data_IF_075419328747
#
_entry.id   IF_075419328747
#
_cell.length_a   1.000
_cell.length_b   1.000
_cell.length_c   1.000
_cell.angle_alpha   90.00
_cell.angle_beta   90.00
_cell.angle_gamma   90.00
#
_symmetry.space_group_name_H-M   'P 1'
#
loop_
_entity.id
_entity.type
_entity.pdbx_description
1 polymer ?
#
# COMPACT_ATOMS: atom_id res chain seq x y z
N UNK A 1 6.88 -9.53 24.16
CA UNK A 1 7.08 -8.85 23.03
C UNK A 1 6.53 -9.74 21.68
N UNK A 2 6.06 -8.83 20.73
CA UNK A 2 4.90 -9.61 19.56
C UNK A 2 5.96 -10.06 18.82
N UNK A 3 5.86 -11.11 18.42
CA UNK A 3 6.59 -11.60 16.98
C UNK A 3 6.19 -10.85 15.52
N UNK A 4 5.02 -10.50 16.22
CA UNK A 4 4.47 -9.93 14.96
C UNK A 4 5.38 -8.51 14.56
N UNK A 5 4.91 -7.43 15.40
CA UNK A 5 6.08 -6.24 15.41
C UNK A 5 7.52 -6.35 14.89
N UNK A 6 8.20 -7.72 14.87
CA UNK A 6 9.73 -7.89 14.54
C UNK A 6 9.45 -8.38 13.67
N UNK A 7 8.27 -9.12 13.13
CA UNK A 7 8.34 -9.85 11.53
C UNK A 7 8.44 -8.83 10.84
N UNK A 8 6.87 -7.85 10.67
CA UNK A 8 6.76 -6.98 9.85
C UNK A 8 7.61 -5.59 10.06
N UNK A 9 8.49 -5.32 11.10
CA UNK A 9 9.86 -4.27 10.91
C UNK A 9 10.78 -5.07 9.86
N UNK A 10 11.16 -6.40 10.00
CA UNK A 10 12.09 -6.77 9.43
C UNK A 10 11.78 -6.96 7.56
N UNK A 11 10.36 -7.24 7.30
CA UNK A 11 9.83 -7.48 6.39
C UNK A 11 9.50 -5.94 5.36
N UNK A 12 9.62 -4.90 6.05
CA UNK A 12 8.92 -3.46 5.74
C UNK A 12 9.43 -3.25 4.74
N UNK A 13 10.97 -3.30 4.34
CA UNK A 13 11.94 -2.83 3.30
C UNK A 13 11.18 -3.33 2.03
N UNK A 14 11.53 -4.65 2.04
CA UNK A 14 11.26 -5.47 1.08
C UNK A 14 9.77 -5.24 0.09
N UNK A 15 8.26 -5.45 1.81
CA UNK A 15 7.48 -5.15 1.44
C UNK A 15 7.44 -4.03 0.78
N UNK A 16 7.61 -2.85 1.22
CA UNK A 16 7.42 -1.46 0.95
C UNK A 16 7.64 -1.71 -0.26
N UNK A 17 8.66 -2.06 -0.72
CA UNK A 17 9.39 -2.12 -2.39
C UNK A 17 8.16 -2.47 -3.75
N UNK A 18 7.83 -3.66 -3.19
CA UNK A 18 7.00 -4.79 -3.65
C UNK A 18 5.64 -3.86 -3.64
N UNK A 19 4.66 -3.40 -3.03
CA UNK A 19 3.76 -2.61 -2.80
C UNK A 19 4.01 -1.56 -3.80
N UNK A 20 4.95 -0.67 -3.77
CA UNK A 20 5.09 0.42 -4.91
C UNK A 20 4.92 0.08 -6.46
N UNK A 21 5.81 -0.91 -6.69
CA UNK A 21 5.60 -1.87 -7.57
C UNK A 21 4.58 -2.40 -7.86
N UNK A 22 4.01 -2.96 -6.95
CA UNK A 22 2.54 -3.64 -7.74
C UNK A 22 1.24 -2.60 -7.35
N UNK A 23 1.46 -1.63 -6.78
CA UNK A 23 0.38 -0.65 -7.43
C UNK A 23 0.35 0.27 -9.09
N UNK A 24 1.55 0.42 -8.99
CA UNK A 24 2.01 0.83 -10.38
C UNK A 24 1.71 -0.35 -11.31
N UNK A 25 2.43 -1.67 -11.23
CA UNK A 25 2.57 -2.73 -12.44
C UNK A 25 1.63 -3.48 -12.11
N UNK A 26 1.02 -3.92 -11.20
CA UNK A 26 0.09 -5.23 -10.79
C UNK A 26 -0.91 -5.27 -11.24
N UNK A 27 -1.71 -4.51 -11.84
CA UNK A 27 -2.66 -4.50 -12.74
C UNK A 27 -2.59 -5.45 -14.24
N UNK A 28 -0.87 -4.95 -14.45
CA UNK A 28 -0.51 -5.54 -16.22
C UNK A 28 -0.61 -7.34 -15.93
N UNK A 29 -0.58 -7.43 -14.70
CA UNK A 29 -0.80 -9.47 -14.34
C UNK A 29 -2.01 -9.82 -14.54
N UNK A 30 -3.06 -8.50 -15.17
CA UNK A 30 -4.26 -9.30 -14.78
C UNK A 30 -4.87 -8.49 -16.70
N UNK A 31 -3.91 -8.17 -17.67
CA UNK A 31 -4.37 -7.58 -18.83
C UNK A 31 -4.41 -6.92 -18.64
N UNK A 32 -4.38 -6.04 -17.82
CA UNK A 32 -5.15 -4.73 -17.33
C UNK A 32 -3.80 -3.21 -17.68
N UNK A 33 -4.14 -2.70 -18.73
CA UNK A 33 -2.80 -1.66 -19.24
C UNK A 33 -3.49 -0.35 -20.06
N UNK A 34 -2.87 0.62 -19.80
CA UNK A 34 -3.25 2.01 -20.04
C UNK A 34 -2.86 3.40 -19.42
N UNK A 35 -3.30 4.04 -20.31
CA UNK A 35 -3.06 5.91 -19.45
C UNK A 35 -2.44 5.85 -17.77
N UNK A 36 -3.06 4.97 -16.91
CA UNK A 36 -2.83 5.26 -15.61
C UNK A 36 -1.34 4.60 -15.00
N UNK A 37 -1.43 3.59 -16.16
CA UNK A 37 0.55 3.26 -15.78
C UNK A 37 1.46 4.17 -16.32
N UNK A 38 1.42 5.28 -17.01
CA UNK A 38 1.93 6.50 -16.94
C UNK A 38 1.56 7.66 -16.03
N UNK A 39 0.41 7.61 -15.16
CA UNK A 39 -0.25 8.94 -14.79
C UNK A 39 0.46 8.21 -13.32
N UNK A 40 0.31 7.07 -13.11
CA UNK A 40 0.67 6.54 -11.41
C UNK A 40 2.27 6.75 -11.28
N UNK A 41 3.18 6.18 -12.95
CA UNK A 41 4.58 6.47 -12.65
C UNK A 41 4.84 7.74 -12.27
N UNK A 42 4.59 8.88 -12.75
CA UNK A 42 4.69 10.28 -12.25
C UNK A 42 3.93 11.26 -11.05
N UNK A 43 3.04 10.31 -10.62
CA UNK A 43 2.06 10.76 -9.67
C UNK A 43 2.24 10.23 -8.17
N UNK A 44 1.52 8.97 -7.95
CA UNK A 44 1.35 8.04 -7.14
C UNK A 44 3.10 7.12 -6.59
N UNK A 45 3.63 6.50 -7.57
CA UNK A 45 4.75 6.23 -7.19
C UNK A 45 5.78 7.16 -6.82
N UNK A 46 6.11 8.52 -6.61
CA UNK A 46 6.86 9.57 -5.96
C UNK A 46 6.42 10.07 -4.20
N UNK A 47 5.21 9.94 -4.72
CA UNK A 47 4.32 9.75 -2.89
C UNK A 47 4.64 8.47 -2.71
N UNK A 48 4.39 7.60 -2.99
CA UNK A 48 4.73 6.49 -2.04
C UNK A 48 6.05 5.91 -1.63
N UNK A 49 6.69 6.27 -2.83
CA UNK A 49 8.45 6.18 -2.57
C UNK A 49 8.75 7.26 -1.07
N UNK A 50 8.20 8.42 -1.22
CA UNK A 50 8.68 9.29 -0.06
C UNK A 50 7.71 8.99 1.21
N UNK A 51 6.74 8.52 1.25
CA UNK A 51 5.92 8.05 2.40
C UNK A 51 5.90 6.57 2.95
N UNK A 52 6.62 5.68 2.13
CA UNK A 52 7.30 4.26 2.24
C UNK A 52 8.64 4.45 3.16
N UNK A 53 9.32 5.29 2.70
CA UNK A 53 10.38 5.77 2.75
C UNK A 53 10.41 6.70 4.65
N UNK A 54 10.03 7.78 4.47
CA UNK A 54 9.75 8.58 5.74
C UNK A 54 9.12 7.23 6.89
N UNK A 55 8.48 6.30 6.70
CA UNK A 55 7.30 5.43 7.61
C UNK A 55 8.62 4.24 8.48
N UNK A 56 9.65 4.00 7.15
CA UNK A 56 10.65 3.05 7.21
C UNK A 56 11.59 3.44 8.09
N UNK A 57 12.13 5.23 7.91
CA UNK A 57 13.08 5.57 8.58
C UNK A 57 12.51 5.75 9.77
N UNK A 58 11.30 6.52 10.09
CA UNK A 58 10.82 6.34 11.50
C UNK A 58 10.68 5.15 12.24
N UNK A 59 10.45 3.94 11.91
CA UNK A 59 10.50 2.68 12.41
C UNK A 59 11.63 2.10 12.70
N UNK A 60 12.73 2.50 11.99
CA UNK A 60 14.08 1.72 12.35
C UNK A 60 15.04 2.79 13.07
N UNK A 61 14.38 4.06 13.35
CA UNK A 61 15.27 5.05 14.66
C UNK A 61 14.25 4.75 15.49
N UNK A 62 13.36 4.25 15.84
CA UNK A 62 13.01 4.21 17.47
C UNK A 62 13.72 3.72 18.31
N UNK A 63 13.98 4.28 19.53
CA UNK A 63 14.63 3.82 20.73
C UNK A 63 14.07 2.05 21.29
N UNK A 64 14.92 1.43 21.26
CA UNK A 64 14.44 0.59 22.02
C UNK A 64 15.06 -0.91 21.61
N UNK A 65 15.77 -1.88 22.25
CA UNK A 65 16.32 -3.24 21.83
C UNK A 65 15.18 -4.19 22.27
N UNK A 66 15.48 -5.54 21.65
CA UNK A 66 15.72 -5.69 20.38
C UNK A 66 14.31 -5.08 19.74
N UNK A 67 14.44 -4.24 18.32
CA UNK A 67 13.86 -3.46 17.61
C UNK A 67 12.47 -4.27 17.23
N UNK A 68 11.54 -3.08 17.26
CA UNK A 68 10.48 -3.89 17.12
C UNK A 68 9.53 -2.94 16.89
N UNK A 69 8.19 -3.39 16.27
CA UNK A 69 7.08 -2.24 16.24
C UNK A 69 5.92 -2.30 17.63
N UNK A 70 5.22 -1.31 17.81
CA UNK A 70 4.32 -1.87 18.46
C UNK A 70 3.28 -2.64 17.60
N UNK A 71 2.25 -3.00 18.51
CA UNK A 71 1.26 -3.85 17.97
C UNK A 71 0.11 -2.83 16.96
N UNK A 72 -0.04 -1.61 17.67
CA UNK A 72 -0.64 -0.78 16.59
C UNK A 72 -0.05 -0.46 15.56
N UNK A 73 1.29 -0.34 15.37
CA UNK A 73 2.24 0.00 14.37
C UNK A 73 2.33 -0.94 13.17
N UNK A 74 2.48 -2.51 14.06
CA UNK A 74 2.71 -3.47 13.14
C UNK A 74 1.26 -3.58 12.81
N UNK A 75 -0.37 -3.47 12.49
CA UNK A 75 -1.42 -3.47 12.53
C UNK A 75 -1.59 -2.39 11.22
N UNK A 76 -1.16 -1.44 11.91
CA UNK A 76 -1.55 0.16 10.74
C UNK A 76 -0.61 -0.99 9.59
N UNK A 77 0.71 -0.89 9.46
CA UNK A 77 1.59 -1.08 8.26
C UNK A 77 1.03 -2.06 7.51
N UNK A 78 0.28 -3.73 8.40
CA UNK A 78 -0.11 -4.18 7.63
C UNK A 78 -1.50 -4.13 7.17
N UNK A 79 -2.28 -2.97 7.17
CA UNK A 79 -3.68 -2.68 6.71
C UNK A 79 -3.03 -1.50 5.83
N UNK A 80 -2.16 -0.92 5.70
CA UNK A 80 -1.55 0.18 4.63
C UNK A 80 -0.82 -0.76 3.54
N UNK A 81 -0.27 -1.88 3.80
CA UNK A 81 0.18 -3.00 2.65
C UNK A 81 -1.35 -3.90 2.04
N UNK A 82 -2.00 -4.21 2.82
CA UNK A 82 -3.38 -4.74 2.47
C UNK A 82 -4.46 -3.60 1.25
N UNK A 83 -4.73 -2.44 2.15
CA UNK A 83 -5.48 -1.27 1.55
C UNK A 83 -4.77 -0.89 0.03
N UNK A 84 -3.28 -0.90 -0.16
CA UNK A 84 -2.38 -0.94 -1.31
C UNK A 84 -2.49 -2.13 -2.31
N UNK A 85 -2.51 -3.17 -1.88
CA UNK A 85 -2.72 -5.04 -2.19
C UNK A 85 -4.15 -4.62 -3.37
N UNK A 86 -4.91 -3.90 -2.73
CA UNK A 86 -6.75 -4.05 -3.30
C UNK A 86 -6.58 -2.64 -4.47
N UNK A 87 -5.85 -1.71 -3.56
CA UNK A 87 -5.33 -0.36 -4.87
C UNK A 87 -5.06 -0.96 -6.01
N UNK A 88 -3.92 -1.70 -6.10
CA UNK A 88 -2.85 -2.01 -7.30
C UNK A 88 -3.58 -3.59 -7.88
N UNK A 89 -4.76 -4.02 -7.25
CA UNK A 89 -5.36 -4.97 -8.07
C UNK A 89 -6.70 -4.57 -9.14
N UNK A 90 -7.58 -3.95 -8.42
CA UNK A 90 -8.07 -3.28 -8.82
C UNK A 90 -8.57 -1.79 -9.32
N UNK A 91 -7.63 -1.21 -9.42
CA UNK A 91 -7.65 -0.11 -10.25
C UNK A 91 -8.02 -0.26 -11.67
N UNK A 92 -9.04 -0.14 -12.45
CA UNK A 92 -9.35 0.35 -13.97
C UNK A 92 -8.61 0.89 -14.34
N UNK A 93 -8.18 0.57 -15.87
CA UNK A 93 -7.21 1.74 -16.59
C UNK A 93 -8.11 2.12 -18.13
N UNK A 94 -7.83 2.76 -18.60
CA UNK A 94 -8.24 3.26 -19.69
C UNK A 94 -7.07 3.55 -20.99
N UNK A 95 -7.83 3.33 -22.16
CA UNK A 95 -6.90 3.56 -23.35
C UNK A 95 -7.57 4.80 -24.66
N UNK A 96 -7.58 4.93 -25.49
CA UNK A 96 -7.82 6.18 -26.60
C UNK A 96 -8.77 5.52 -27.48
N UNK A 97 -9.58 4.19 -27.44
CA UNK A 97 -10.68 3.47 -27.62
C UNK A 97 -11.79 2.86 -26.35
N UNK A 98 -12.92 2.90 -27.00
CA UNK A 98 -13.84 2.76 -26.44
C UNK A 98 -13.36 1.14 -25.69
N UNK A 99 -13.26 0.05 -26.63
CA UNK A 99 -12.76 -1.30 -25.94
C UNK A 99 -11.79 -1.21 -25.35
N UNK A 100 -10.68 -0.10 -24.59
CA UNK A 100 -9.86 -0.08 -23.69
C UNK A 100 -10.54 0.43 -22.51
N UNK A 101 -11.70 0.05 -21.96
CA UNK A 101 -11.67 0.23 -20.45
C UNK A 101 -11.58 -1.29 -19.75
N UNK A 102 -10.73 -1.07 -19.03
CA UNK A 102 -10.31 -2.61 -18.71
C UNK A 102 -9.85 -2.56 -17.36
N UNK A 103 -10.92 -3.36 -16.37
CA UNK A 103 -10.20 -3.48 -14.97
C UNK A 103 -10.37 -5.28 -14.47
N UNK A 104 -9.82 -5.68 -13.76
CA UNK A 104 -9.82 -7.07 -13.55
C UNK A 104 -11.26 -7.71 -13.55
N UNK A 105 -12.29 -7.44 -12.90
CA UNK A 105 -13.14 -7.69 -13.01
C UNK A 105 -13.77 -7.91 -14.39
N UNK A 106 -13.51 -6.84 -15.53
CA UNK A 106 -13.88 -7.15 -16.76
C UNK A 106 -13.31 -7.90 -17.79
N UNK A 107 -11.77 -8.39 -17.32
CA UNK A 107 -10.95 -9.24 -17.82
C UNK A 107 -11.44 -11.00 -17.14
N UNK A 108 -12.28 -11.16 -15.63
CA UNK A 108 -12.25 -12.36 -15.60
C UNK A 108 -13.94 -12.48 -15.54
N UNK A 109 -14.66 -11.48 -16.14
CA UNK A 109 -16.17 -11.84 -16.12
C UNK A 109 -16.77 -11.60 -17.39
N UNK A 110 -15.94 -10.57 -18.07
CA UNK A 110 -16.79 -9.98 -19.50
C UNK A 110 -16.80 -8.43 -19.23
N UNK A 111 -16.76 -7.90 -20.44
CA UNK A 111 -17.12 -6.30 -20.12
C UNK A 111 -18.60 -5.97 -20.02
N UNK A 112 -18.77 -5.38 -18.55
CA UNK A 112 -19.86 -4.50 -18.09
C UNK A 112 -19.24 -3.13 -17.37
N UNK A 113 -20.54 -2.20 -17.57
CA UNK A 113 -19.64 -0.91 -16.85
C UNK A 113 -20.20 -1.20 -15.95
N UNK A 114 -20.77 -1.74 -14.94
CA UNK A 114 -21.37 -1.89 -13.66
C UNK A 114 -20.06 -2.54 -13.04
N UNK A 115 -19.10 -3.67 -13.53
CA UNK A 115 -18.25 -4.48 -13.12
C UNK A 115 -16.68 -3.50 -13.24
N UNK A 116 -16.96 -2.66 -14.29
CA UNK A 116 -16.02 -1.64 -14.55
C UNK A 116 -16.02 -0.76 -13.28
N UNK A 117 -16.89 -0.15 -12.87
CA UNK A 117 -17.61 0.80 -12.00
C UNK A 117 -17.45 0.12 -10.43
N UNK A 118 -17.65 -1.44 -10.25
CA UNK A 118 -17.51 -1.83 -9.30
C UNK A 118 -16.11 -2.13 -8.67
N UNK A 119 -15.26 -2.15 -9.75
CA UNK A 119 -13.61 -2.73 -9.79
C UNK A 119 -13.47 -0.77 -8.89
N UNK A 120 -13.50 0.17 -9.63
CA UNK A 120 -12.83 1.21 -9.44
C UNK A 120 -13.42 1.51 -8.30
N UNK A 121 -14.79 1.32 -7.89
CA UNK A 121 -15.46 1.06 -6.23
C UNK A 121 -14.34 0.70 -5.17
N UNK A 122 -13.80 -0.51 -5.45
CA UNK A 122 -13.11 -1.21 -4.71
C UNK A 122 -12.00 -0.92 -4.54
N UNK A 123 -10.62 -0.44 -5.70
CA UNK A 123 -10.12 0.29 -5.90
C UNK A 123 -10.01 1.50 -4.74
N UNK A 124 -11.04 2.52 -5.23
CA UNK A 124 -11.06 3.71 -4.20
C UNK A 124 -11.15 3.09 -2.50
N UNK A 125 -11.86 2.32 -1.79
CA UNK A 125 -11.64 1.79 -1.10
C UNK A 125 -10.57 1.20 -0.31
N UNK A 126 -9.98 0.64 -1.25
CA UNK A 126 -8.68 -0.11 -0.90
C UNK A 126 -7.46 1.40 -0.43
N UNK A 127 -7.37 2.26 -1.44
CA UNK A 127 -6.75 3.74 -1.30
C UNK A 127 -7.36 4.05 -0.26
N UNK A 128 -8.52 4.56 0.11
CA UNK A 128 -9.20 5.22 1.47
C UNK A 128 -8.47 4.20 2.64
N UNK A 129 -8.17 2.95 2.69
CA UNK A 129 -7.65 2.16 3.68
C UNK A 129 -6.35 2.05 3.90
N UNK A 130 -5.63 2.45 2.95
CA UNK A 130 -4.21 2.51 2.64
C UNK A 130 -4.08 4.50 3.03
N UNK A 131 -4.16 4.83 3.00
CA UNK A 131 -4.34 6.23 3.23
C UNK A 131 -4.54 6.49 4.86
N UNK A 132 -5.62 5.81 5.28
CA UNK A 132 -6.18 5.73 6.93
C UNK A 132 -5.23 4.95 7.60
N UNK A 133 -4.88 3.89 7.51
CA UNK A 133 -4.21 3.10 8.07
C UNK A 133 -2.55 3.94 8.15
N UNK A 134 -2.16 4.29 6.66
CA UNK A 134 -0.49 5.07 6.99
C UNK A 134 -1.02 6.39 7.63
N UNK A 135 -1.69 6.89 8.09
CA UNK A 135 -1.36 8.35 8.78
C UNK A 135 -1.90 7.83 10.69
N UNK A 136 -2.37 6.20 10.50
CA UNK A 136 -1.94 6.35 12.26
C UNK A 136 -0.63 5.46 12.24
N UNK A 137 -0.65 4.74 10.68
CA UNK A 137 1.03 4.42 11.55
C UNK A 137 1.81 5.78 11.46
N UNK A 138 2.09 6.68 10.68
CA UNK A 138 2.89 7.67 10.49
C UNK A 138 3.07 8.21 12.63
N UNK A 139 1.37 8.64 12.23
CA UNK A 139 1.09 9.26 14.07
C UNK A 139 1.64 8.53 15.13
N UNK A 140 1.52 7.23 15.34
CA UNK A 140 2.12 5.62 15.93
C UNK A 140 3.63 5.95 15.87
N UNK A 141 3.90 6.31 15.22
CA UNK A 141 5.82 6.23 14.58
C UNK A 141 6.47 7.68 15.40
N UNK A 142 5.30 8.75 15.47
CA UNK A 142 6.07 9.99 15.99
C UNK A 142 5.40 10.28 17.02
N UNK A 143 4.09 9.96 17.60
CA UNK A 143 3.93 10.33 18.83
C UNK A 143 3.85 9.19 20.28
N UNK A 144 3.46 7.87 19.99
CA UNK A 144 3.75 6.97 20.36
C UNK A 144 4.74 5.94 20.36
N UNK A 145 6.38 6.46 20.46
CA UNK A 145 7.37 5.62 20.05
C UNK A 145 7.68 5.02 21.19
N UNK A 146 8.22 3.75 21.11
CA UNK A 146 8.71 2.96 22.06
C UNK A 146 10.16 3.44 23.43
N UNK A 147 9.34 3.77 24.59
CA UNK A 147 10.46 4.44 25.58
C UNK A 147 11.70 3.28 25.44
N UNK A 148 13.12 4.30 25.71
CA UNK A 148 14.12 3.64 25.68
C UNK A 148 13.70 2.63 27.01
N UNK A 149 14.34 1.44 26.81
CA UNK A 149 14.54 0.69 28.03
C UNK A 149 15.08 1.04 29.11
N UNK A 150 15.06 1.55 30.52
CA UNK A 150 16.10 2.02 31.13
C UNK A 150 17.09 0.92 31.54
N UNK A 151 18.31 1.10 31.36
CA UNK A 151 19.56 -0.08 31.90
C UNK A 151 19.24 -0.49 32.81
N UNK A 152 19.73 -1.84 33.09
CA UNK A 152 19.62 -2.18 34.32
C UNK A 152 20.67 -2.17 35.14
#
# INVERSE_FOLDING_TARGET
>A
MSTLGRQTLLWMIPVNLLMIAWVWLGRIVFGVGGWFLLIFMISVVPVLLVAMLVSTILAFTQDGRPRALTPLQAVAQLATWAGLLVLGAFMPDFGDTDDSQLSLLTQVFGYSDSLYDLSFLIALVGAVVAVAAYAVLLGALIFARRPATAPA
#
